data_IF_456195744912
#
_entry.id   IF_456195744912
#
_cell.length_a   1.000
_cell.length_b   1.000
_cell.length_c   1.000
_cell.angle_alpha   90.00
_cell.angle_beta   90.00
_cell.angle_gamma   90.00
#
_symmetry.space_group_name_H-M   'P 1'
#
loop_
_entity.id
_entity.type
_entity.pdbx_description
1 polymer ?
#
# COMPACT_ATOMS: atom_id res chain seq x y z
N UNK A 1 -4.33 -14.31 22.40
CA UNK A 1 -4.86 -15.11 21.02
C UNK A 1 -3.95 -15.65 19.79
N UNK A 2 -4.17 -16.62 20.03
CA UNK A 2 -3.42 -16.84 18.12
C UNK A 2 -3.54 -16.28 17.26
N UNK A 3 -2.77 -15.54 16.35
CA UNK A 3 -3.20 -14.91 14.98
C UNK A 3 -3.98 -15.93 13.79
N UNK A 4 -5.19 -16.06 13.10
CA UNK A 4 -5.72 -16.57 12.35
C UNK A 4 -5.74 -16.01 11.08
N UNK A 5 -5.48 -15.08 10.90
CA UNK A 5 -6.00 -13.57 9.49
C UNK A 5 -4.31 -12.88 9.68
N UNK A 6 -3.49 -12.79 8.66
CA UNK A 6 -2.78 -12.06 8.11
C UNK A 6 -3.18 -11.29 6.96
N UNK A 7 -2.88 -9.54 7.00
CA UNK A 7 -3.27 -8.68 5.50
C UNK A 7 -2.19 -7.71 5.60
N UNK A 8 -2.08 -7.57 4.52
CA UNK A 8 -0.88 -7.00 3.92
C UNK A 8 -1.36 -5.85 3.06
N UNK A 9 -0.75 -4.57 3.29
CA UNK A 9 -1.08 -3.31 2.29
C UNK A 9 0.14 -3.84 1.59
N UNK A 10 -0.02 -3.48 -0.19
CA UNK A 10 0.23 -3.91 -1.28
C UNK A 10 1.39 -3.02 -1.79
N UNK A 11 0.91 -1.74 -1.82
CA UNK A 11 2.08 -0.84 -2.32
C UNK A 11 3.40 -0.95 -1.71
N UNK A 12 2.96 -0.78 -0.44
CA UNK A 12 4.61 0.08 0.07
C UNK A 12 4.94 -1.43 0.71
N UNK A 13 4.37 -2.58 1.57
CA UNK A 13 4.77 -3.72 2.25
C UNK A 13 5.25 -4.48 1.30
N UNK A 14 4.76 -4.52 0.47
CA UNK A 14 5.12 -6.14 -0.79
C UNK A 14 5.46 -5.31 -1.94
N UNK A 15 5.58 -4.34 -2.45
CA UNK A 15 6.12 -3.78 -3.50
C UNK A 15 6.98 -2.61 -3.89
N UNK A 16 8.22 -2.44 -4.50
CA UNK A 16 9.19 -1.25 -4.75
C UNK A 16 8.50 -0.13 -5.18
N UNK A 17 7.53 0.85 -5.25
CA UNK A 17 6.97 1.71 -5.65
C UNK A 17 8.08 2.73 -5.67
N UNK A 18 8.76 2.99 -5.23
CA UNK A 18 9.55 4.10 -4.99
C UNK A 18 10.42 4.11 -5.93
N UNK A 19 11.11 2.91 -6.44
CA UNK A 19 12.36 2.68 -7.49
C UNK A 19 11.51 2.70 -8.64
N UNK A 20 10.46 2.01 -8.48
CA UNK A 20 10.22 2.13 -9.88
C UNK A 20 8.81 2.84 -10.89
N UNK A 21 8.65 4.05 -9.47
CA UNK A 21 8.01 5.37 -10.44
C UNK A 21 9.02 6.23 -10.41
N UNK A 22 9.99 5.94 -9.97
CA UNK A 22 11.23 7.13 -10.77
C UNK A 22 11.87 6.49 -11.89
N UNK A 23 11.98 5.35 -12.11
CA UNK A 23 12.52 4.90 -13.08
C UNK A 23 11.44 4.94 -14.68
N UNK A 24 10.47 5.32 -14.31
CA UNK A 24 8.78 5.20 -15.38
C UNK A 24 9.32 6.82 -15.56
N UNK A 25 9.09 7.76 -14.35
CA UNK A 25 9.40 8.99 -14.60
C UNK A 25 10.58 9.58 -15.77
N UNK A 26 11.98 8.64 -15.20
CA UNK A 26 13.53 8.74 -15.35
C UNK A 26 12.80 8.76 -17.49
N UNK A 27 12.55 7.26 -17.82
CA UNK A 27 12.17 7.23 -18.87
C UNK A 27 11.43 7.95 -19.53
N UNK A 28 10.21 9.15 -19.24
CA UNK A 28 9.53 9.68 -19.65
C UNK A 28 10.25 11.19 -20.06
N UNK A 29 10.67 11.39 -18.87
CA UNK A 29 11.49 12.56 -18.97
C UNK A 29 12.63 13.21 -20.49
N UNK A 30 13.69 11.63 -20.33
CA UNK A 30 14.42 11.26 -21.04
C UNK A 30 13.95 11.45 -22.89
N UNK A 31 12.56 10.27 -22.63
CA UNK A 31 12.12 10.35 -24.21
C UNK A 31 11.91 11.68 -24.50
N UNK A 32 11.33 12.75 -23.70
CA UNK A 32 10.78 14.08 -23.89
C UNK A 32 11.45 15.25 -24.39
N UNK A 33 13.35 14.64 -23.91
CA UNK A 33 14.15 15.51 -23.63
C UNK A 33 14.33 16.64 -22.59
N UNK A 34 13.89 16.27 -21.65
CA UNK A 34 13.28 16.62 -20.49
C UNK A 34 14.68 17.09 -19.41
N UNK A 35 14.62 18.12 -18.71
CA UNK A 35 15.58 17.76 -17.35
C UNK A 35 14.77 18.13 -16.06
N UNK A 36 14.84 17.22 -15.21
CA UNK A 36 14.23 17.05 -14.07
C UNK A 36 14.40 15.62 -13.06
N UNK A 37 14.23 15.74 -11.95
CA UNK A 37 15.38 14.83 -10.78
C UNK A 37 13.53 14.02 -10.72
N UNK A 38 13.60 12.96 -11.75
CA UNK A 38 13.34 11.53 -11.60
C UNK A 38 13.11 11.23 -9.69
N UNK A 39 13.49 11.15 -8.74
CA UNK A 39 13.10 10.47 -7.83
C UNK A 39 12.18 11.73 -6.86
N UNK A 40 12.24 13.05 -7.45
CA UNK A 40 11.87 14.12 -6.57
C UNK A 40 10.10 13.82 -7.25
N UNK A 41 10.23 13.82 -8.25
CA UNK A 41 8.92 14.23 -9.60
C UNK A 41 8.09 12.61 -8.63
N UNK A 42 9.12 11.69 -8.22
CA UNK A 42 7.87 10.15 -8.19
C UNK A 42 7.33 10.26 -6.41
N UNK A 43 8.36 11.18 -5.55
CA UNK A 43 8.08 11.29 -4.38
C UNK A 43 6.94 12.29 -4.46
N UNK A 44 7.15 13.41 -5.22
CA UNK A 44 5.68 14.36 -5.40
C UNK A 44 4.46 13.72 -5.39
N UNK A 45 4.79 12.56 -6.65
CA UNK A 45 3.29 12.24 -7.22
C UNK A 45 3.06 11.15 -6.21
N UNK A 46 3.62 10.57 -5.26
CA UNK A 46 3.41 9.06 -4.17
C UNK A 46 3.09 9.99 -3.08
N UNK A 47 3.62 11.52 -2.54
CA UNK A 47 2.91 11.91 -1.82
C UNK A 47 1.53 12.58 -1.91
N UNK A 48 1.35 13.27 -3.31
CA UNK A 48 -0.02 13.52 -3.78
C UNK A 48 -1.33 12.71 -3.74
N UNK A 49 -0.31 11.93 -4.51
CA UNK A 49 -1.78 10.36 -4.59
C UNK A 49 -2.23 10.01 -2.80
N UNK A 50 -1.52 10.15 -1.87
CA UNK A 50 -1.75 9.66 -0.70
C UNK A 50 -2.70 10.93 -0.06
N UNK A 51 -2.04 11.98 0.29
CA UNK A 51 -2.93 13.49 0.41
C UNK A 51 -4.48 13.60 -0.12
N UNK A 52 -4.43 13.29 -1.80
CA UNK A 52 -6.03 13.13 -2.25
C UNK A 52 -6.52 11.86 -1.64
N UNK A 53 -6.28 11.19 -1.17
CA UNK A 53 -6.93 10.08 -0.97
C UNK A 53 -7.33 10.19 0.80
N UNK A 54 -6.76 11.32 1.29
CA UNK A 54 -7.12 11.55 2.35
C UNK A 54 -7.73 12.47 3.06
N UNK A 55 -7.65 13.75 1.73
CA UNK A 55 -8.66 14.70 1.38
C UNK A 55 -10.41 14.05 1.32
N UNK A 56 -10.38 12.94 0.04
CA UNK A 56 -11.42 12.36 -0.45
C UNK A 56 -11.98 11.82 0.60
N UNK A 57 -11.58 11.33 1.54
CA UNK A 57 -12.26 10.67 3.08
C UNK A 57 -12.60 12.27 3.87
N UNK A 58 -12.11 13.28 3.67
CA UNK A 58 -12.54 14.40 4.55
C UNK A 58 -13.76 14.53 4.10
N UNK A 59 -13.74 14.88 2.86
CA UNK A 59 -14.65 15.65 2.06
C UNK A 59 -16.01 15.14 2.06
N UNK A 60 -16.08 13.68 1.99
CA UNK A 60 -17.31 12.58 2.43
C UNK A 60 -18.29 12.93 0.96
N UNK A 61 -17.18 13.17 0.12
CA UNK A 61 -17.94 12.44 -1.72
C UNK A 61 -18.39 11.48 -2.46
N UNK A 62 -18.56 11.35 -3.54
CA UNK A 62 -18.38 10.10 -3.99
C UNK A 62 -17.18 9.60 -4.16
N UNK A 63 -17.48 8.00 -3.89
CA UNK A 63 -16.27 7.04 -3.57
C UNK A 63 -15.32 7.65 -5.28
N UNK A 64 -13.83 7.74 -3.93
CA UNK A 64 -12.63 8.40 -5.43
C UNK A 64 -12.39 6.68 -5.72
N UNK A 65 -12.14 6.77 -6.72
CA UNK A 65 -10.95 5.42 -7.17
C UNK A 65 -9.56 5.95 -6.92
N UNK A 66 -8.65 4.83 -6.60
CA UNK A 66 -7.05 5.15 -6.35
C UNK A 66 -6.69 5.78 -7.92
N UNK A 67 -7.32 4.76 -9.04
CA UNK A 67 -6.77 5.08 -10.50
C UNK A 67 -7.18 7.08 -10.64
N UNK A 68 -7.75 7.48 -10.46
CA UNK A 68 -8.33 8.63 -10.25
C UNK A 68 -6.93 9.32 -9.34
N UNK A 69 -6.79 9.21 -8.49
CA UNK A 69 -5.94 10.09 -7.15
C UNK A 69 -3.92 9.86 -8.19
N UNK A 70 -3.89 8.85 -8.52
CA UNK A 70 -3.02 8.52 -9.40
C UNK A 70 -2.86 8.89 -10.24
N UNK A 71 -3.53 9.17 -11.49
CA UNK A 71 -3.76 10.64 -12.63
C UNK A 71 -3.83 12.02 -12.22
N UNK A 72 -4.59 11.86 -11.19
CA UNK A 72 -4.50 13.40 -10.60
C UNK A 72 -3.08 14.29 -10.02
N UNK A 73 -2.60 13.23 -9.43
CA UNK A 73 -0.96 13.59 -8.36
C UNK A 73 -0.07 13.69 -9.68
N UNK A 74 -0.40 12.40 -10.52
CA UNK A 74 1.12 12.68 -11.81
C UNK A 74 0.93 14.35 -12.20
N UNK A 75 -0.60 14.23 -12.65
CA UNK A 75 -0.58 15.90 -13.45
C UNK A 75 -0.24 16.47 -12.68
N UNK A 76 -0.71 16.41 -11.25
CA UNK A 76 0.47 17.50 -10.54
C UNK A 76 1.96 17.48 -10.26
N UNK A 77 2.64 16.56 -10.14
CA UNK A 77 3.61 16.41 -9.82
C UNK A 77 4.52 17.17 -11.18
N UNK A 78 3.99 16.91 -12.66
CA UNK A 78 4.57 17.37 -13.82
C UNK A 78 4.30 18.13 -14.40
N UNK A 79 3.21 19.44 -13.16
CA UNK A 79 2.58 20.02 -14.00
C UNK A 79 3.70 21.45 -14.41
N UNK A 80 4.54 21.65 -13.90
CA UNK A 80 5.82 22.91 -13.79
C UNK A 80 6.89 22.43 -15.02
N UNK A 81 6.97 21.32 -15.17
CA UNK A 81 7.83 20.34 -16.69
C UNK A 81 6.68 20.09 -17.88
N UNK A 82 5.23 19.92 -17.83
CA UNK A 82 4.65 19.62 -18.72
C UNK A 82 3.10 19.95 -18.24
N UNK A 83 2.98 21.12 -18.92
CA UNK A 83 1.58 22.08 -18.02
C UNK A 83 0.68 21.08 -18.81
N UNK A 84 0.64 20.80 -20.35
CA UNK A 84 -0.30 19.91 -21.07
C UNK A 84 0.33 18.46 -20.83
N UNK A 85 -0.05 17.60 -19.87
CA UNK A 85 0.08 16.15 -20.30
C UNK A 85 -1.18 15.86 -20.70
N UNK A 86 -0.58 14.60 -21.97
CA UNK A 86 -1.59 14.05 -22.90
C UNK A 86 -2.41 12.93 -21.77
N UNK A 87 -3.70 12.63 -22.00
CA UNK A 87 -4.52 11.31 -21.43
C UNK A 87 -3.55 9.98 -21.83
N UNK A 88 -3.01 10.09 -23.26
CA UNK A 88 -2.27 8.94 -23.28
C UNK A 88 -0.78 8.91 -22.51
N UNK A 89 -0.32 9.80 -22.31
CA UNK A 89 1.04 9.92 -21.46
C UNK A 89 0.79 9.68 -19.26
N UNK A 90 -0.39 10.10 -19.45
CA UNK A 90 -0.69 9.76 -18.06
C UNK A 90 -1.27 8.37 -18.25
N UNK A 91 -1.96 7.40 -18.87
CA UNK A 91 -2.16 6.22 -19.24
C UNK A 91 -0.86 5.20 -19.20
N UNK A 92 0.42 5.49 -19.85
CA UNK A 92 1.26 5.28 -20.45
C UNK A 92 2.32 4.90 -18.86
N UNK A 93 2.58 6.59 -17.96
CA UNK A 93 3.23 6.56 -16.83
C UNK A 93 2.57 6.07 -15.61
N UNK A 94 1.05 5.82 -15.53
CA UNK A 94 0.27 5.45 -14.51
C UNK A 94 0.58 3.99 -14.96
N UNK A 95 0.51 3.28 -15.84
CA UNK A 95 1.11 1.38 -16.06
C UNK A 95 2.10 1.30 -15.55
N UNK A 96 3.03 1.98 -14.66
CA UNK A 96 4.13 1.71 -13.62
C UNK A 96 3.91 1.02 -12.21
N UNK A 97 2.03 1.54 -12.10
CA UNK A 97 1.98 0.77 -11.26
C UNK A 97 1.07 -0.56 -10.70
N UNK A 98 1.01 -1.13 -12.02
CA UNK A 98 1.03 -2.04 -12.20
C UNK A 98 1.80 -3.01 -12.97
N UNK A 99 2.97 -3.01 -12.63
CA UNK A 99 4.02 -3.79 -12.83
C UNK A 99 5.49 -3.22 -12.01
N UNK A 100 4.72 -3.28 -10.88
CA UNK A 100 5.90 -2.97 -9.83
C UNK A 100 6.23 -4.39 -9.33
N UNK A 101 7.70 -4.68 -8.75
CA UNK A 101 8.53 -5.54 -8.46
C UNK A 101 8.47 -5.67 -7.26
N UNK A 102 7.92 -7.12 -6.61
CA UNK A 102 7.78 -7.22 -4.94
C UNK A 102 9.29 -6.78 -4.37
N UNK A 103 9.47 -6.58 -3.44
CA UNK A 103 10.77 -6.37 -2.89
C UNK A 103 10.98 -8.03 -2.56
N UNK A 104 12.32 -8.10 -2.68
CA UNK A 104 13.20 -10.03 -2.88
C UNK A 104 12.79 -10.66 -1.23
N UNK A 105 12.44 -10.45 -0.48
CA UNK A 105 11.71 -11.44 0.13
C UNK A 105 10.28 -12.00 -0.01
N UNK A 106 9.47 -10.95 -0.51
CA UNK A 106 8.18 -11.06 -0.50
C UNK A 106 7.71 -12.03 -0.92
N UNK A 107 8.31 -13.01 -1.73
CA UNK A 107 7.85 -14.43 -1.80
C UNK A 107 8.42 -15.22 -1.05
N UNK A 108 9.12 -15.44 -0.79
CA UNK A 108 9.73 -16.08 0.35
C UNK A 108 8.92 -16.54 1.32
N UNK A 109 8.72 -15.49 1.91
CA UNK A 109 7.90 -14.54 3.69
C UNK A 109 6.67 -15.51 2.74
N UNK A 110 5.57 -15.10 1.67
CA UNK A 110 4.56 -15.51 1.54
C UNK A 110 4.24 -16.71 1.43
N UNK A 111 5.49 -17.87 0.90
CA UNK A 111 5.45 -19.51 0.66
C UNK A 111 5.43 -19.98 2.46
N UNK A 112 6.32 -19.22 3.17
CA UNK A 112 6.22 -19.65 4.16
C UNK A 112 5.25 -19.54 5.43
N UNK A 113 4.66 -18.24 4.82
CA UNK A 113 3.19 -17.90 5.85
C UNK A 113 2.33 -18.96 5.27
N UNK A 114 2.30 -19.37 3.77
CA UNK A 114 1.11 -20.55 3.31
C UNK A 114 1.15 -21.73 3.68
N UNK A 115 2.36 -22.19 4.66
CA UNK A 115 2.56 -23.37 5.39
C UNK A 115 1.45 -22.99 6.70
N UNK A 116 1.09 -21.96 7.12
CA UNK A 116 0.56 -22.08 8.34
C UNK A 116 -0.66 -21.70 8.05
N UNK A 117 -1.78 -22.50 9.54
CA UNK A 117 -3.30 -22.31 9.58
C UNK A 117 -3.60 -21.23 9.45
N UNK A 118 -3.28 -20.45 8.64
CA UNK A 118 -3.40 -18.55 8.31
C UNK A 118 -4.50 -18.44 7.08
N UNK A 119 -5.18 -17.32 7.07
CA UNK A 119 -5.75 -16.70 6.37
C UNK A 119 -5.01 -15.44 5.44
N UNK A 120 -4.28 -15.74 4.67
CA UNK A 120 -3.98 -14.45 4.16
C UNK A 120 -4.87 -13.61 3.15
N UNK A 121 -4.69 -12.53 3.46
CA UNK A 121 -5.41 -11.78 2.50
C UNK A 121 -4.38 -10.19 2.38
N UNK A 122 -5.02 -9.11 1.43
CA UNK A 122 -4.18 -7.79 1.22
C UNK A 122 -5.72 -7.04 2.08
N UNK A 123 -5.00 -5.85 2.45
CA UNK A 123 -6.14 -4.79 2.32
C UNK A 123 -5.43 -3.80 2.06
N UNK A 124 -6.08 -3.15 0.72
CA UNK A 124 -4.75 -1.93 0.25
C UNK A 124 -6.34 -1.01 -0.30
N UNK A 125 -5.34 0.23 -0.57
CA UNK A 125 -6.31 1.60 -1.16
C UNK A 125 -6.17 1.48 -3.22
N UNK A 126 -5.64 0.48 -3.31
CA UNK A 126 -5.71 -0.15 -4.35
C UNK A 126 -7.17 -0.32 -5.20
N UNK A 127 -7.47 0.00 -5.85
CA UNK A 127 -8.93 -0.41 -7.04
C UNK A 127 -8.32 -2.07 -7.23
N UNK A 128 -9.83 -2.94 -7.05
CA UNK A 128 -9.42 -4.06 -7.28
C UNK A 128 -8.62 -4.92 -8.40
N UNK A 129 -9.17 -4.27 -9.77
CA UNK A 129 -8.64 -4.49 -10.93
C UNK A 129 -6.75 -4.17 -10.59
N UNK A 130 -6.17 -3.83 -10.61
CA UNK A 130 -5.17 -3.04 -10.29
C UNK A 130 -4.48 -4.28 -9.18
N UNK A 131 -4.87 -4.56 -8.48
CA UNK A 131 -4.74 -5.44 -7.12
C UNK A 131 -4.43 -7.13 -7.69
N UNK A 132 -5.64 -7.07 -8.05
CA UNK A 132 -5.64 -8.92 -9.32
C UNK A 132 -4.57 -8.68 -10.09
N UNK A 133 -4.06 -7.65 -10.88
CA UNK A 133 -3.03 -7.48 -11.79
C UNK A 133 -1.28 -7.42 -11.37
N UNK A 134 -1.23 -7.15 -10.13
CA UNK A 134 -0.13 -7.18 -9.47
C UNK A 134 -0.02 -8.44 -8.39
N UNK A 135 -1.16 -9.04 -8.32
CA UNK A 135 -1.17 -9.78 -6.87
C UNK A 135 -1.11 -11.59 -7.76
N UNK A 136 -1.28 -11.42 -9.33
CA UNK A 136 -1.43 -12.36 -10.21
C UNK A 136 -0.40 -12.87 -10.85
N UNK A 137 1.00 -12.08 -10.35
CA UNK A 137 2.72 -12.33 -10.63
C UNK A 137 3.17 -12.54 -9.87
N UNK A 138 2.56 -13.02 -8.47
CA UNK A 138 2.83 -13.98 -7.18
C UNK A 138 2.66 -15.37 -7.27
N UNK A 139 3.58 -16.20 -6.69
CA UNK A 139 3.53 -17.41 -6.97
C UNK A 139 2.17 -17.80 -6.27
N UNK A 140 2.13 -17.00 -5.45
CA UNK A 140 1.26 -17.55 -3.84
C UNK A 140 0.30 -16.93 -3.97
N UNK A 141 -0.78 -17.67 -3.99
CA UNK A 141 -2.32 -17.11 -3.70
C UNK A 141 -2.75 -16.66 -2.79
N UNK A 142 -3.49 -15.62 -2.41
CA UNK A 142 -4.04 -14.74 -1.59
C UNK A 142 -5.27 -15.55 -0.87
N UNK A 143 -6.39 -15.55 -0.18
CA UNK A 143 -7.60 -16.47 0.24
C UNK A 143 -8.77 -14.68 -0.14
N UNK A 144 -8.06 -13.45 0.05
CA UNK A 144 -8.93 -12.72 0.27
C UNK A 144 -8.12 -11.17 -0.69
N UNK A 145 -9.04 -10.52 -1.60
CA UNK A 145 -8.03 -9.10 -2.23
C UNK A 145 -8.96 -8.39 -1.54
N UNK A 146 -9.24 -7.51 -0.54
CA UNK A 146 -9.45 -6.61 0.21
C UNK A 146 -9.08 -5.32 -0.35
N UNK A 147 -9.94 -4.53 -1.03
CA UNK A 147 -9.71 -3.22 -1.63
C UNK A 147 -10.54 -2.44 -0.89
N UNK A 148 -10.37 -1.01 -1.18
CA UNK A 148 -10.86 -0.34 -0.59
C UNK A 148 -12.39 0.90 -1.56
N UNK A 149 -11.99 0.22 -2.50
CA UNK A 149 -12.79 1.09 -3.81
C UNK A 149 -13.96 0.87 -3.68
N UNK A 150 -14.88 1.74 -4.09
CA UNK A 150 -16.25 2.37 -3.53
C UNK A 150 -16.96 2.42 -2.42
N UNK A 151 -15.31 2.78 -1.34
CA UNK A 151 -15.71 3.20 -0.07
C UNK A 151 -14.74 4.19 0.35
N UNK A 152 -14.36 4.59 1.89
CA UNK A 152 -13.20 5.76 2.40
C UNK A 152 -12.12 4.88 2.08
N UNK A 153 -11.17 5.45 2.04
CA UNK A 153 -9.61 4.82 2.03
C UNK A 153 -8.72 4.65 3.54
N UNK A 154 -8.19 3.94 3.65
CA UNK A 154 -7.10 3.82 4.87
C UNK A 154 -6.50 5.17 5.07
N UNK A 155 -6.18 6.00 6.14
CA UNK A 155 -6.81 4.88 7.47
C UNK A 155 -8.11 5.00 8.09
N UNK A 156 -9.10 4.94 7.02
CA UNK A 156 -10.40 5.78 7.92
C UNK A 156 -10.94 4.22 8.37
N UNK A 157 -11.34 4.42 9.94
CA UNK A 157 -11.58 3.07 10.12
C UNK A 157 -12.89 2.04 9.81
N UNK A 158 -13.56 2.80 9.09
CA UNK A 158 -14.43 1.74 8.61
C UNK A 158 -14.07 0.76 7.15
N UNK A 159 -12.46 0.81 6.23
CA UNK A 159 -12.24 0.14 6.00
C UNK A 159 -11.87 -1.09 6.95
N UNK A 160 -11.21 -1.00 8.07
CA UNK A 160 -10.31 -2.09 8.90
C UNK A 160 -11.49 -2.88 9.50
N UNK A 161 -12.63 -1.90 9.58
CA UNK A 161 -14.04 -2.96 10.18
C UNK A 161 -14.52 -3.61 9.45
N UNK A 162 -14.88 -3.59 7.96
CA UNK A 162 -15.12 -4.07 6.82
C UNK A 162 -14.28 -5.45 6.65
N UNK A 163 -12.90 -5.05 6.72
CA UNK A 163 -11.68 -6.26 6.56
C UNK A 163 -11.63 -7.30 8.13
N UNK A 164 -12.47 -6.58 9.27
CA UNK A 164 -12.76 -7.82 10.16
C UNK A 164 -14.03 -8.64 9.81
N UNK A 165 -15.04 -7.99 9.25
CA UNK A 165 -16.48 -8.91 8.81
C UNK A 165 -16.09 -9.84 8.16
N UNK A 166 -15.50 -8.97 6.63
CA UNK A 166 -15.02 -10.24 5.37
C UNK A 166 -14.13 -11.41 6.46
N UNK A 167 -13.41 -11.11 6.76
CA UNK A 167 -11.95 -12.62 7.75
C UNK A 167 -12.83 -13.12 8.04
N UNK A 168 -13.99 -12.63 9.45
CA UNK A 168 -14.75 -13.73 10.23
C UNK A 168 -13.74 -13.66 11.99
N UNK A 169 -12.65 -12.91 12.13
CA UNK A 169 -11.73 -13.04 13.25
C UNK A 169 -11.82 -11.87 13.96
N UNK A 170 -11.64 -11.96 15.08
CA UNK A 170 -11.36 -10.75 16.29
C UNK A 170 -10.43 -9.70 15.64
N UNK A 171 -10.47 -8.82 16.31
CA UNK A 171 -8.89 -7.77 16.36
C UNK A 171 -8.14 -8.41 16.77
N UNK A 172 -8.18 -9.52 18.09
CA UNK A 172 -6.92 -9.96 18.77
C UNK A 172 -6.16 -10.85 18.00
N UNK A 173 -6.78 -11.61 17.01
CA UNK A 173 -6.54 -12.50 15.96
C UNK A 173 -6.30 -12.35 14.98
N UNK A 174 -6.04 -10.97 14.12
CA UNK A 174 -5.70 -10.28 12.79
C UNK A 174 -4.44 -9.84 13.44
N UNK A 175 -3.47 -9.87 12.38
CA UNK A 175 -2.17 -9.07 12.10
C UNK A 175 -2.44 -8.64 10.71
N UNK A 176 -2.44 -7.02 10.95
CA UNK A 176 -2.41 -6.28 9.85
C UNK A 176 -0.30 -5.85 9.57
N UNK A 177 -0.05 -5.88 8.12
CA UNK A 177 0.86 -5.63 8.11
C UNK A 177 1.04 -4.55 7.30
N UNK A 178 1.36 -3.39 7.64
CA UNK A 178 1.64 -2.18 7.33
C UNK A 178 2.77 -1.90 6.23
N UNK A 179 2.67 -0.77 5.47
CA UNK A 179 3.81 -0.59 4.67
C UNK A 179 4.18 1.04 4.74
N UNK A 180 3.54 1.78 5.47
CA UNK A 180 3.38 3.14 5.67
C UNK A 180 2.94 3.26 7.12
N UNK A 181 3.39 4.44 7.66
CA UNK A 181 3.13 5.24 8.82
C UNK A 181 1.61 5.56 8.83
N UNK A 182 1.03 6.01 7.91
CA UNK A 182 -0.76 6.57 7.76
C UNK A 182 -1.42 4.75 8.00
N UNK A 183 -0.77 3.88 7.37
CA UNK A 183 -1.71 2.86 7.23
C UNK A 183 -1.50 2.42 8.55
N UNK A 184 -0.27 2.18 9.32
CA UNK A 184 0.17 1.39 10.86
C UNK A 184 -0.63 2.27 11.93
N UNK A 185 -1.25 3.54 11.81
CA UNK A 185 -1.85 4.30 12.98
C UNK A 185 -2.57 4.01 12.39
N UNK A 186 -3.82 4.00 11.74
CA UNK A 186 -4.90 3.87 11.39
C UNK A 186 -5.29 1.99 11.78
N UNK A 187 -4.64 0.95 11.34
CA UNK A 187 -4.69 0.18 11.90
C UNK A 187 -4.34 -0.18 13.58
N UNK A 188 -3.71 0.62 14.35
CA UNK A 188 -3.61 0.37 15.52
C UNK A 188 -4.70 0.85 16.39
N UNK A 189 -5.15 2.42 15.57
CA UNK A 189 -6.17 3.30 16.13
C UNK A 189 -7.16 2.21 16.08
N UNK A 190 -7.50 1.12 15.61
CA UNK A 190 -8.77 0.68 15.21
C UNK A 190 -8.39 -0.88 15.34
N UNK A 191 -7.23 -0.54 16.90
CA UNK A 191 -7.03 -1.82 18.09
C UNK A 191 -6.92 -2.82 17.32
N UNK A 192 -6.12 -2.85 16.30
CA UNK A 192 -5.33 -4.43 15.53
C UNK A 192 -4.56 -4.57 15.96
N UNK A 193 -3.88 -5.71 16.51
CA UNK A 193 -1.97 -6.21 15.91
C UNK A 193 -1.62 -5.35 14.88
N UNK A 194 -0.87 -4.73 14.92
CA UNK A 194 -0.05 -4.11 13.48
C UNK A 194 1.39 -4.30 13.75
N UNK A 195 2.17 -4.99 12.71
CA UNK A 195 3.27 -4.67 12.19
C UNK A 195 3.42 -3.91 11.11
N UNK A 196 4.40 -2.90 11.47
CA UNK A 196 4.86 -1.83 10.38
C UNK A 196 6.34 -1.87 10.33
N UNK A 197 5.99 -2.34 8.23
CA UNK A 197 7.17 -2.71 7.73
C UNK A 197 7.58 -1.16 7.53
N UNK A 198 9.11 -0.72 8.11
CA UNK A 198 9.52 0.44 8.14
C UNK A 198 10.66 0.62 7.36
N UNK A 199 10.69 0.15 5.83
CA UNK A 199 12.07 0.23 4.81
C UNK A 199 12.59 1.54 5.27
N UNK A 200 12.31 2.38 5.32
CA UNK A 200 12.67 4.11 5.15
C UNK A 200 12.59 5.06 6.28
N UNK A 201 12.99 4.29 7.25
CA UNK A 201 12.91 4.77 8.89
C UNK A 201 12.34 5.99 9.18
N UNK A 202 10.47 6.18 8.41
CA UNK A 202 9.51 6.81 8.40
C UNK A 202 9.02 6.79 9.99
N UNK A 203 8.54 8.11 10.52
CA UNK A 203 8.33 8.23 11.71
C UNK A 203 6.64 8.50 11.88
N UNK A 204 6.09 7.74 13.05
CA UNK A 204 4.66 8.37 13.07
C UNK A 204 3.99 9.64 13.33
N UNK A 205 3.33 10.40 12.95
CA UNK A 205 2.62 11.51 12.98
C UNK A 205 2.22 12.14 14.31
N UNK A 206 1.70 10.54 15.61
CA UNK A 206 1.01 10.52 16.55
C UNK A 206 1.46 9.43 16.99
N UNK A 207 2.66 9.57 18.07
CA UNK A 207 3.15 8.62 19.06
C UNK A 207 2.08 7.81 19.66
N UNK A 208 0.63 8.40 20.00
CA UNK A 208 -0.01 7.12 20.47
C UNK A 208 -0.54 5.89 19.54
N UNK A 209 -0.44 6.19 18.45
CA UNK A 209 -0.91 5.35 17.08
C UNK A 209 0.01 4.61 16.86
N UNK A 210 1.56 4.77 18.14
CA UNK A 210 2.61 3.93 17.42
C UNK A 210 2.55 2.42 17.38
N UNK A 211 2.42 1.58 15.92
CA UNK A 211 2.58 -0.06 15.96
C UNK A 211 3.50 -0.67 17.06
N UNK A 212 2.61 -1.19 17.84
CA UNK A 212 3.54 -2.72 18.93
C UNK A 212 5.37 -3.39 18.06
N UNK A 213 4.98 -3.42 16.95
CA UNK A 213 6.05 -4.24 16.13
C UNK A 213 6.50 -3.27 15.41
N UNK A 214 7.91 -3.36 14.79
CA UNK A 214 8.27 -2.36 13.43
C UNK A 214 9.28 -3.25 12.96
N UNK A 215 9.43 -3.40 11.73
CA UNK A 215 10.23 -4.25 11.14
C UNK A 215 10.92 -3.24 9.75
N UNK A 216 11.94 -3.92 9.62
CA UNK A 216 12.86 -3.18 8.17
C UNK A 216 12.39 -3.72 6.81
N UNK A 217 11.84 -4.89 7.10
CA UNK A 217 11.31 -5.64 5.63
C UNK A 217 9.89 -6.89 6.41
N UNK A 218 9.72 -7.70 5.26
CA UNK A 218 8.28 -8.67 5.71
C UNK A 218 8.90 -9.63 6.11
N UNK A 219 10.06 -9.66 6.90
CA UNK A 219 10.69 -10.84 7.23
C UNK A 219 9.97 -10.87 8.77
N UNK A 220 9.51 -9.66 9.05
CA UNK A 220 9.51 -9.18 10.74
C UNK A 220 8.21 -9.83 10.83
N UNK A 221 7.24 -10.86 10.06
CA UNK A 221 5.73 -11.03 9.84
C UNK A 221 6.50 -12.23 10.77
N UNK A 222 6.85 -13.16 10.50
CA UNK A 222 7.24 -14.24 11.04
C UNK A 222 8.12 -14.46 12.23
N UNK A 223 9.38 -13.52 12.74
CA UNK A 223 9.17 -13.17 14.28
C UNK A 223 8.06 -12.64 15.03
N UNK A 224 7.02 -12.03 14.72
CA UNK A 224 5.92 -11.24 15.57
C UNK A 224 4.96 -13.08 15.43
N UNK A 225 4.87 -13.86 13.95
CA UNK A 225 3.80 -14.94 14.29
C UNK A 225 4.40 -16.01 15.07
N UNK A 226 5.72 -15.86 15.54
CA UNK A 226 6.88 -16.94 16.42
C UNK A 226 7.24 -16.48 18.00
N UNK A 227 6.88 -15.54 18.08
CA UNK A 227 7.12 -14.74 19.65
C UNK A 227 5.76 -15.90 20.26
N UNK A 228 5.75 -16.29 21.79
CA UNK A 228 4.65 -16.63 22.31
C UNK A 228 4.09 -15.67 22.78
N UNK A 229 2.50 -16.10 22.38
CA UNK A 229 1.24 -15.01 23.22
C UNK A 229 1.50 -14.43 24.43
N UNK A 230 2.12 -13.11 24.79
CA UNK A 230 2.56 -12.64 25.70
C UNK A 230 0.58 -12.90 26.83
#
# INVERSE_FOLDING_TARGET
MPVRAVTFDVYSAMYDTRTSLAQAVEAFLRRKGLTGDPVEIARSWRQKQREFLLIANSLDREPASNRRAIDASLRYALRHLVPTLTDAEVHELTAAWEDLPPWPEVVDVLRELRRRPLVLATLSNGDAAMLRALLARLPVPFDHILSSEGGRFKPHPSVYRKALETLGVSPAEWLHVAGSATDAMGATASGIRTLWVNRFDEVVDDPRFSPAHQAVDLRGVLNVLDAAPS
#
